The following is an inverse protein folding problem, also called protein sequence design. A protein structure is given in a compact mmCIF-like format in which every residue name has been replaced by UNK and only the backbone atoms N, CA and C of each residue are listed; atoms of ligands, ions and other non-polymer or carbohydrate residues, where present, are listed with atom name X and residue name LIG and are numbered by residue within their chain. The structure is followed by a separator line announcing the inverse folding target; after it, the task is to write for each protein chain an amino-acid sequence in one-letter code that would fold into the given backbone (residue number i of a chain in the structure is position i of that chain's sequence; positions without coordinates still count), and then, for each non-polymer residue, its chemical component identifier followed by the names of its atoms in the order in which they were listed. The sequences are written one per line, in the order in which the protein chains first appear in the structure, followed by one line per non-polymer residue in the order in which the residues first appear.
data_IF_440440595188
#
_entry.id   IF_440440595188
#
_cell.length_a   1.000
_cell.length_b   1.000
_cell.length_c   1.000
_cell.angle_alpha   90.00
_cell.angle_beta   90.00
_cell.angle_gamma   90.00
#
_symmetry.space_group_name_H-M   'P 1'
#
loop_
_entity.id
_entity.type
_entity.pdbx_description
1 polymer ?
#
# COMPACT_ATOMS: atom_id res chain seq x y z
N UNK A 1 24.63 3.02 -1.16
CA UNK A 1 23.35 3.23 -0.96
C UNK A 1 22.22 2.29 -0.21
N UNK A 2 21.62 2.38 0.78
CA UNK A 2 20.85 1.33 1.24
C UNK A 2 19.16 1.29 -0.20
N UNK A 3 19.23 0.32 -0.11
CA UNK A 3 18.06 -0.27 -1.31
C UNK A 3 16.77 0.13 -0.63
N UNK A 4 15.67 -0.04 -1.18
CA UNK A 4 14.29 -0.01 -0.94
C UNK A 4 13.52 -0.82 -1.97
N UNK A 5 12.69 -1.63 -1.58
CA UNK A 5 11.66 -2.65 -2.49
C UNK A 5 10.48 -1.55 -2.36
N UNK A 6 9.93 -1.08 -3.05
CA UNK A 6 8.35 -1.29 -3.07
C UNK A 6 7.08 -2.56 -3.08
N UNK A 7 6.41 -2.75 -2.22
CA UNK A 7 4.99 -3.75 -2.48
C UNK A 7 4.17 -2.84 -3.13
N UNK A 8 3.40 -3.45 -3.85
CA UNK A 8 1.64 -3.41 -4.06
C UNK A 8 0.82 -4.24 -4.06
N UNK A 9 -0.19 -4.16 -3.26
CA UNK A 9 -1.32 -5.38 -3.10
C UNK A 9 -1.84 -5.10 -4.19
N UNK A 10 -2.25 -6.02 -5.11
CA UNK A 10 -3.42 -6.30 -6.12
C UNK A 10 -4.14 -7.43 -6.47
N UNK A 11 -5.71 -7.36 -7.31
CA UNK A 11 -6.40 -8.14 -7.41
C UNK A 11 -7.29 -7.02 -8.50
N UNK A 12 -7.79 -7.56 -9.83
CA UNK A 12 -8.42 -6.76 -11.04
C UNK A 12 -7.92 -5.15 -10.97
N UNK A 13 -6.84 -4.78 -10.93
CA UNK A 13 -6.76 -3.29 -11.11
C UNK A 13 -5.96 -3.29 -12.03
N UNK A 14 -6.15 -3.83 -13.64
CA UNK A 14 -5.64 -3.65 -14.90
C UNK A 14 -5.46 -2.43 -15.29
N UNK A 15 -6.65 -1.18 -14.50
CA UNK A 15 -6.39 0.17 -14.90
C UNK A 15 -5.43 0.74 -14.47
N UNK A 16 -5.44 0.94 -12.91
CA UNK A 16 -4.38 1.37 -12.53
C UNK A 16 -2.90 0.71 -11.67
N UNK A 17 -2.92 -0.19 -12.48
CA UNK A 17 -1.42 -0.80 -11.41
C UNK A 17 -0.23 -0.45 -12.60
N UNK A 18 -0.62 0.29 -13.83
CA UNK A 18 0.03 0.28 -14.44
C UNK A 18 0.83 2.03 -13.79
N UNK A 19 0.34 2.72 -13.74
CA UNK A 19 -0.01 3.86 -13.13
C UNK A 19 0.84 4.38 -11.76
N UNK A 20 0.50 3.54 -11.11
CA UNK A 20 1.27 2.91 -9.62
C UNK A 20 2.68 2.67 -9.49
N UNK A 21 2.73 1.62 -10.61
CA UNK A 21 4.31 0.97 -10.97
C UNK A 21 5.03 2.16 -11.09
N UNK A 22 4.60 2.82 -12.37
CA UNK A 22 5.81 4.22 -13.04
C UNK A 22 5.87 5.16 -11.86
N UNK A 23 4.76 5.26 -11.32
CA UNK A 23 5.13 6.47 -9.75
C UNK A 23 6.11 5.93 -9.20
N UNK A 24 6.41 4.64 -9.01
CA UNK A 24 7.70 4.14 -8.19
C UNK A 24 8.49 3.63 -9.02
N UNK A 25 8.91 3.96 -9.92
CA UNK A 25 10.12 3.47 -10.60
C UNK A 25 11.51 4.10 -10.30
N UNK A 26 11.74 4.85 -9.34
CA UNK A 26 12.84 5.23 -8.32
C UNK A 26 13.01 3.84 -7.74
N UNK A 27 12.17 3.01 -7.35
CA UNK A 27 12.87 1.72 -6.31
C UNK A 27 13.57 0.88 -7.16
N UNK A 28 14.73 0.35 -6.02
CA UNK A 28 15.38 -0.60 -6.25
C UNK A 28 14.95 -1.78 -6.77
N UNK A 29 13.70 -2.27 -6.20
CA UNK A 29 12.87 -3.70 -6.48
C UNK A 29 11.76 -2.77 -6.47
N UNK A 30 10.73 -3.47 -7.31
CA UNK A 30 9.12 -3.39 -7.54
C UNK A 30 8.56 -4.68 -6.90
N UNK A 31 7.44 -5.36 -6.08
CA UNK A 31 6.93 -6.30 -6.12
C UNK A 31 5.29 -6.51 -6.36
N UNK A 32 4.37 -7.13 -6.79
CA UNK A 32 3.19 -7.21 -6.94
C UNK A 32 2.58 -8.28 -6.28
N UNK A 33 2.04 -8.25 -5.11
CA UNK A 33 1.49 -9.03 -4.62
C UNK A 33 0.23 -9.56 -4.98
N UNK A 34 -0.60 -10.36 -6.05
CA UNK A 34 -1.47 -10.93 -6.79
C UNK A 34 -2.15 -11.53 -6.41
N UNK A 35 -3.28 -11.35 -5.52
CA UNK A 35 -4.80 -12.49 -5.04
C UNK A 35 -4.53 -13.17 -6.01
N UNK A 36 -4.71 -14.94 -6.12
CA UNK A 36 -5.24 -15.61 -6.62
C UNK A 36 -6.18 -15.87 -7.49
N UNK A 37 -7.24 -14.96 -6.53
CA UNK A 37 -8.42 -14.69 -7.73
C UNK A 37 -8.49 -13.51 -8.68
N UNK A 38 -7.31 -12.53 -9.11
CA UNK A 38 -7.20 -11.72 -10.09
C UNK A 38 -7.38 -12.44 -11.38
N UNK A 39 -8.07 -11.96 -12.10
CA UNK A 39 -8.82 -12.44 -13.90
C UNK A 39 -8.14 -11.70 -15.38
N UNK A 40 -7.82 -10.70 -14.33
CA UNK A 40 -7.83 -9.18 -15.11
C UNK A 40 -6.80 -9.04 -15.90
N UNK A 41 -5.88 -8.41 -16.83
CA UNK A 41 -4.50 -8.25 -17.20
C UNK A 41 -3.62 -7.57 -16.27
N UNK A 42 -4.00 -7.90 -14.83
CA UNK A 42 -3.03 -6.87 -13.85
C UNK A 42 -1.40 -7.51 -13.92
N UNK A 43 -1.64 -8.84 -13.77
CA UNK A 43 0.19 -9.78 -14.27
C UNK A 43 0.75 -9.33 -15.29
N UNK A 44 -0.04 -9.29 -16.10
CA UNK A 44 0.77 -8.97 -17.49
C UNK A 44 1.14 -7.88 -17.35
N UNK A 45 0.20 -6.65 -17.18
CA UNK A 45 0.92 -5.19 -17.06
C UNK A 45 2.40 -5.02 -16.30
N UNK A 46 1.36 -5.65 -14.93
CA UNK A 46 2.87 -5.23 -13.97
C UNK A 46 4.17 -6.13 -14.64
N UNK A 47 4.25 -7.57 -14.96
CA UNK A 47 5.49 -7.93 -15.33
C UNK A 47 5.78 -6.91 -16.39
N UNK A 48 5.27 -6.68 -17.50
CA UNK A 48 6.00 -5.93 -18.46
C UNK A 48 6.32 -4.64 -17.68
N UNK A 49 5.94 -3.83 -16.87
CA UNK A 49 6.81 -2.57 -16.20
C UNK A 49 7.83 -3.06 -15.14
N UNK A 50 8.67 -4.23 -15.29
CA UNK A 50 9.65 -4.58 -14.75
C UNK A 50 9.43 -5.25 -13.31
N UNK A 51 7.86 -5.41 -12.76
CA UNK A 51 8.12 -5.85 -11.40
C UNK A 51 7.63 -7.50 -11.38
N UNK A 52 8.05 -7.68 -10.33
CA UNK A 52 7.88 -9.25 -9.39
C UNK A 52 6.93 -9.22 -9.06
N UNK A 53 6.01 -10.21 -9.98
CA UNK A 53 4.87 -10.80 -9.81
C UNK A 53 4.83 -11.89 -8.92
N UNK A 54 4.00 -11.75 -7.67
CA UNK A 54 3.88 -13.20 -6.74
C UNK A 54 2.42 -12.86 -6.09
N UNK A 55 1.85 -14.50 -7.08
CA UNK A 55 0.49 -14.98 -6.15
C UNK A 55 0.86 -15.07 -4.67
N UNK A 56 -0.22 -15.29 -4.23
CA UNK A 56 -0.55 -15.22 -3.22
C UNK A 56 -1.98 -15.12 -2.70
N UNK A 57 -2.72 -16.34 -2.27
CA UNK A 57 -4.28 -16.29 -1.90
C UNK A 57 -4.63 -15.27 -1.18
N UNK A 58 -5.52 -14.35 -1.09
CA UNK A 58 -5.97 -13.32 0.02
C UNK A 58 -6.79 -13.93 1.23
N UNK A 59 -6.25 -13.66 2.57
CA UNK A 59 -6.91 -14.42 3.53
C UNK A 59 -7.54 -12.92 4.21
N UNK A 60 -6.77 -11.52 4.58
CA UNK A 60 -6.85 -10.75 5.08
C UNK A 60 -5.91 -9.53 4.54
N UNK A 61 -6.08 -8.57 4.57
CA UNK A 61 -5.25 -7.18 4.24
C UNK A 61 -3.63 -7.24 5.30
N UNK A 62 -3.79 -7.76 6.73
CA UNK A 62 -2.81 -7.89 7.77
C UNK A 62 -1.93 -9.05 6.90
N UNK A 63 -2.37 -10.50 6.79
CA UNK A 63 -1.66 -11.55 6.16
C UNK A 63 -0.90 -11.50 4.61
N UNK A 64 -1.40 -10.43 4.04
CA UNK A 64 -1.17 -9.76 2.62
C UNK A 64 0.33 -8.96 2.78
N UNK A 65 0.12 -7.98 3.89
CA UNK A 65 0.95 -7.46 4.22
C UNK A 65 2.44 -7.93 5.01
N UNK A 66 2.39 -8.71 5.79
CA UNK A 66 2.96 -9.25 6.33
C UNK A 66 3.86 -10.38 5.39
N UNK A 67 3.32 -11.23 4.59
CA UNK A 67 3.70 -11.85 2.91
C UNK A 67 4.55 -10.81 2.40
N UNK A 68 4.14 -9.55 2.20
CA UNK A 68 4.95 -8.82 1.91
C UNK A 68 6.37 -8.12 2.78
N UNK A 69 6.36 -8.42 3.57
CA UNK A 69 7.50 -8.28 4.46
C UNK A 69 8.69 -9.28 4.25
N UNK A 70 7.96 -10.60 4.02
CA UNK A 70 9.20 -11.48 3.72
C UNK A 70 9.54 -11.51 2.70
N UNK A 71 9.04 -10.74 1.47
CA UNK A 71 9.28 -11.46 0.12
C UNK A 71 10.45 -9.75 -0.58
N UNK A 72 10.53 -8.85 0.26
CA UNK A 72 11.41 -8.04 0.17
C UNK A 72 13.03 -8.08 0.65
N UNK A 73 13.73 -7.40 -0.85
CA UNK A 73 15.14 -8.08 -0.87
C UNK A 73 16.21 -6.67 -0.78
N UNK A 74 15.66 -5.61 -0.28
CA UNK A 74 15.89 -4.56 0.73
C UNK A 74 15.78 -4.60 2.16
N UNK A 75 16.69 -3.49 2.54
CA UNK A 75 16.67 -3.38 3.73
C UNK A 75 15.32 -2.48 4.14
N UNK A 76 14.59 -1.34 3.37
CA UNK A 76 13.37 -1.00 3.31
C UNK A 76 12.63 -1.27 2.62
N UNK A 77 10.89 -1.55 2.93
CA UNK A 77 10.08 -1.70 2.28
C UNK A 77 8.90 -0.80 2.34
N UNK A 78 8.93 0.38 1.22
CA UNK A 78 7.44 0.76 1.00
C UNK A 78 6.02 0.41 0.35
N UNK A 79 5.15 0.19 0.72
CA UNK A 79 3.45 0.19 0.38
C UNK A 79 3.39 0.90 -0.10
N UNK A 80 2.60 0.54 -1.02
CA UNK A 80 1.47 1.57 -1.65
C UNK A 80 0.83 0.84 -2.56
N UNK A 81 -0.63 1.26 -2.44
CA UNK A 81 -1.97 0.77 -2.78
C UNK A 81 -2.51 0.74 -4.79
N UNK A 82 -2.51 0.39 -5.52
CA UNK A 82 -2.52 0.51 -7.27
C UNK A 82 -3.59 1.44 -7.31
N UNK A 83 -4.19 2.12 -6.59
CA UNK A 83 -4.69 3.40 -6.82
C UNK A 83 -4.49 4.56 -6.27
N UNK A 84 -3.23 4.57 -5.57
CA UNK A 84 -2.17 5.26 -5.07
C UNK A 84 -0.73 5.74 -6.15
N UNK A 85 -0.13 7.00 -6.36
CA UNK A 85 0.78 7.31 -7.09
C UNK A 85 1.61 8.43 -6.01
N UNK A 86 2.61 7.92 -5.85
CA UNK A 86 4.49 8.34 -5.58
C UNK A 86 4.15 9.81 -6.53
N UNK A 87 4.97 10.85 -5.49
CA UNK A 87 5.37 12.13 -6.72
C UNK A 87 7.21 11.72 -6.57
N UNK A 88 7.92 12.38 -7.58
CA UNK A 88 9.29 12.78 -7.39
C UNK A 88 9.71 12.57 -6.50
N UNK A 89 9.34 13.90 -5.51
CA UNK A 89 9.32 14.08 -4.36
C UNK A 89 9.32 13.77 -3.07
N UNK A 90 8.78 12.77 -3.35
CA UNK A 90 8.57 11.65 -2.43
C UNK A 90 9.50 10.31 -2.40
N UNK A 91 10.00 9.83 -3.25
CA UNK A 91 10.68 9.16 -3.59
C UNK A 91 12.09 9.70 -3.48
N UNK A 92 13.03 11.31 -3.65
CA UNK A 92 13.50 11.97 -2.99
C UNK A 92 13.66 11.88 -1.76
N UNK A 93 12.29 12.49 -1.20
CA UNK A 93 12.51 12.28 0.62
C UNK A 93 12.60 10.91 1.25
N UNK A 94 12.04 9.70 0.76
CA UNK A 94 12.38 8.58 1.13
C UNK A 94 13.75 7.81 0.99
N UNK A 95 14.81 7.98 -0.26
CA UNK A 95 15.58 8.10 -0.57
C UNK A 95 16.65 8.37 0.91
N UNK A 96 16.79 9.66 0.77
CA UNK A 96 17.32 10.60 2.17
C UNK A 96 17.08 9.78 3.04
N UNK A 97 15.79 10.19 4.24
CA UNK A 97 15.34 9.44 5.27
C UNK A 97 15.76 8.37 5.70
N UNK A 98 16.03 6.92 4.30
CA UNK A 98 16.30 5.66 4.94
C UNK A 98 17.78 5.41 4.98
N UNK A 99 18.79 6.31 4.32
CA UNK A 99 20.57 6.87 4.71
C UNK A 99 21.09 6.85 5.92
N UNK A 100 19.53 6.79 6.61
CA UNK A 100 20.64 7.16 8.43
C UNK A 100 19.53 7.22 9.16
N UNK A 101 19.53 7.43 10.71
CA UNK A 101 18.87 7.87 11.67
C UNK A 101 18.25 6.18 12.56
N UNK A 102 17.86 7.00 13.47
CA UNK A 102 17.17 6.09 14.29
C UNK A 102 15.59 5.25 14.26
N UNK A 103 14.98 6.12 13.13
CA UNK A 103 13.40 5.70 12.68
C UNK A 103 13.44 4.46 12.18
N UNK A 104 13.00 3.33 12.89
CA UNK A 104 12.55 1.86 11.66
C UNK A 104 11.31 2.01 11.07
N UNK A 105 10.09 3.57 10.43
CA UNK A 105 9.34 3.71 9.91
C UNK A 105 8.68 4.78 9.69
N UNK A 106 8.06 5.14 8.96
CA UNK A 106 8.00 6.43 8.57
C UNK A 106 6.31 6.76 8.15
N UNK A 107 5.82 7.79 8.55
CA UNK A 107 4.10 7.66 8.62
C UNK A 107 4.46 9.06 7.11
N UNK A 108 3.81 8.74 5.87
CA UNK A 108 2.84 8.95 4.73
C UNK A 108 1.88 10.17 4.60
N UNK A 109 1.66 11.57 4.31
CA UNK A 109 0.09 11.57 4.20
C UNK A 109 -0.05 11.45 2.94
N UNK A 110 -1.29 11.23 2.88
CA UNK A 110 -1.83 11.37 1.66
C UNK A 110 -3.28 12.07 1.12
N UNK A 111 -3.19 12.12 0.09
CA UNK A 111 -3.79 13.25 -0.49
C UNK A 111 -4.81 12.46 -1.38
N UNK A 112 -6.19 12.81 -0.75
CA UNK A 112 -7.33 11.75 -1.19
C UNK A 112 -7.79 12.63 -2.33
N UNK A 113 -8.45 12.00 -3.42
CA UNK A 113 -8.72 12.46 -4.61
C UNK A 113 -10.53 11.57 -5.01
N UNK A 114 -11.37 12.15 -4.80
CA UNK A 114 -12.28 12.24 -4.65
C UNK A 114 -13.04 12.23 -5.76
N UNK A 115 -13.62 11.79 -7.22
CA UNK A 115 -14.25 12.51 -8.57
C UNK A 115 -13.41 13.46 -9.39
N UNK A 116 -12.04 13.37 -8.95
CA UNK A 116 -11.11 14.49 -9.53
C UNK A 116 -11.19 15.31 -8.98
N UNK A 117 -10.67 15.69 -7.65
CA UNK A 117 -10.98 17.10 -7.02
C UNK A 117 -10.49 16.31 -5.66
N UNK A 118 -9.25 17.04 -5.66
CA UNK A 118 -8.30 16.75 -3.96
C UNK A 118 -9.65 17.56 -2.80
N UNK A 119 -9.67 16.00 -1.53
CA UNK A 119 -10.29 16.87 -0.99
C UNK A 119 -9.52 17.11 0.69
N UNK A 120 -9.89 18.32 1.06
CA UNK A 120 -8.11 18.70 2.20
C UNK A 120 -9.06 19.34 3.24
N UNK A 121 -9.99 19.25 3.45
CA UNK A 121 -10.82 19.26 4.80
C UNK A 121 -12.08 18.47 5.21
N UNK A 122 -12.19 18.10 6.29
CA UNK A 122 -13.33 17.19 7.38
C UNK A 122 -12.40 15.83 7.36
N UNK A 123 -11.14 16.14 8.20
CA UNK A 123 -10.06 14.90 8.52
C UNK A 123 -9.45 13.98 7.40
N UNK A 124 -9.62 14.69 6.01
CA UNK A 124 -9.31 14.08 4.83
C UNK A 124 -7.84 14.52 4.51
N UNK A 125 -7.25 15.41 5.25
CA UNK A 125 -6.10 15.56 4.80
C UNK A 125 -4.92 16.61 6.34
N UNK A 126 -3.94 15.88 7.01
CA UNK A 126 -3.40 15.41 6.12
C UNK A 126 -3.86 13.55 6.35
N UNK A 127 -3.98 12.58 5.77
CA UNK A 127 -4.29 11.80 5.89
C UNK A 127 -2.50 10.88 5.94
N UNK A 128 -2.47 10.29 7.23
CA UNK A 128 -1.42 9.95 7.40
C UNK A 128 -1.40 8.18 7.30
N UNK A 129 -0.50 7.92 6.56
CA UNK A 129 -0.19 6.04 6.88
C UNK A 129 1.12 5.82 6.70
N UNK A 130 1.17 4.46 7.81
CA UNK A 130 2.36 4.01 8.15
C UNK A 130 2.75 2.99 7.17
N UNK A 131 3.82 4.10 6.27
CA UNK A 131 3.56 2.57 5.08
C UNK A 131 5.48 2.64 4.33
N UNK A 132 6.06 3.24 5.15
CA UNK A 132 7.69 3.17 5.00
C UNK A 132 8.32 2.36 6.26
N UNK A 133 9.16 1.31 6.12
CA UNK A 133 9.21 0.37 7.11
C UNK A 133 10.89 -0.33 6.63
N UNK A 134 11.27 -0.72 7.98
CA UNK A 134 12.70 -1.33 7.92
C UNK A 134 12.52 -2.92 8.17
N UNK A 135 12.46 -3.27 7.44
CA UNK A 135 12.61 -5.11 8.03
C UNK A 135 13.18 -5.30 8.97
N UNK A 136 13.02 -6.28 9.97
CA UNK A 136 13.13 -6.96 11.21
C UNK A 136 12.89 -6.36 12.41
N UNK A 137 12.01 -4.99 12.03
CA UNK A 137 11.34 -4.03 13.00
C UNK A 137 10.11 -3.86 12.68
N UNK A 138 9.71 -4.64 11.99
CA UNK A 138 8.29 -4.37 11.45
C UNK A 138 7.10 -5.62 11.23
N UNK A 139 5.94 -5.54 11.54
CA UNK A 139 5.29 -6.70 11.97
C UNK A 139 3.82 -6.69 11.70
N UNK A 140 3.31 -7.22 10.54
CA UNK A 140 1.23 -7.39 11.18
C UNK A 140 0.93 -8.40 11.67
N UNK A 141 -0.06 -8.45 12.31
CA UNK A 141 -0.61 -9.44 13.20
C UNK A 141 -1.79 -10.23 12.10
N UNK A 142 -1.53 -11.26 11.61
CA UNK A 142 -2.74 -12.21 10.97
C UNK A 142 -3.75 -11.79 11.63
N UNK A 143 -3.46 -12.33 12.58
CA UNK A 143 -4.76 -12.58 14.06
C UNK A 143 -6.07 -11.25 13.99
N UNK A 144 -5.51 -9.80 13.16
CA UNK A 144 -6.33 -8.68 12.88
C UNK A 144 -6.86 -8.54 12.15
N UNK A 145 -7.57 -9.01 11.55
CA UNK A 145 -8.33 -9.03 9.79
C UNK A 145 -8.94 -7.67 9.66
N UNK A 146 -9.33 -6.92 10.73
CA UNK A 146 -9.82 -5.32 10.15
C UNK A 146 -9.01 -4.35 10.91
N UNK A 147 -8.26 -3.04 10.32
CA UNK A 147 -7.67 -2.39 10.48
C UNK A 147 -5.82 -2.99 11.01
N UNK A 148 -5.99 -3.23 9.93
CA UNK A 148 -4.25 -3.69 10.23
C UNK A 148 -3.23 -2.61 10.38
N UNK A 149 -3.15 -2.89 11.69
CA UNK A 149 -1.98 -2.12 12.45
C UNK A 149 -0.48 -2.70 12.54
N UNK A 150 0.24 -2.08 11.48
CA UNK A 150 1.73 -2.26 11.68
C UNK A 150 2.28 -1.97 12.77
N UNK A 151 2.95 -3.18 13.61
CA UNK A 151 3.61 -2.77 14.70
C UNK A 151 5.39 -2.57 14.51
N UNK A 152 5.54 -1.81 14.95
CA UNK A 152 7.33 -1.81 15.11
C UNK A 152 7.90 -1.53 16.66
N UNK A 153 9.37 -2.28 16.03
CA UNK A 153 10.22 -2.06 17.37
C UNK A 153 11.28 -0.87 17.13
N UNK A 154 10.67 0.33 17.27
CA UNK A 154 10.84 1.34 17.33
C UNK A 154 10.54 2.76 17.29
N UNK A 155 11.41 3.44 17.13
CA UNK A 155 10.29 4.62 16.44
C UNK A 155 10.39 5.07 15.39
N UNK A 156 8.94 5.63 15.17
CA UNK A 156 8.75 5.96 13.34
C UNK A 156 8.85 7.64 13.73
N UNK A 157 9.18 8.45 12.38
CA UNK A 157 8.67 9.51 11.40
C UNK A 157 7.49 9.82 10.76
N UNK A 158 7.62 11.22 10.15
CA UNK A 158 6.70 11.86 9.75
C UNK A 158 7.34 12.13 8.00
N UNK A 159 6.77 11.90 6.92
CA UNK A 159 7.33 12.25 5.85
C UNK A 159 6.51 13.73 5.55
N UNK A 160 7.25 14.85 4.68
CA UNK A 160 6.72 16.12 4.29
C UNK A 160 5.57 15.86 2.99
N UNK A 161 6.45 15.13 2.10
CA UNK A 161 5.41 14.62 0.65
C UNK A 161 5.05 13.26 0.91
N UNK A 162 4.02 13.91 -0.32
CA UNK A 162 2.56 13.24 -0.27
C UNK A 162 2.51 11.93 -1.21
N UNK A 163 2.06 10.86 -0.60
CA UNK A 163 0.97 10.32 -1.80
C UNK A 163 -0.47 10.64 -2.44
N UNK A 164 -0.55 10.65 -3.49
CA UNK A 164 -1.93 10.86 -4.27
C UNK A 164 -2.71 9.70 -4.30
N UNK A 165 -4.00 9.19 -3.58
CA UNK A 165 -4.75 8.42 -3.63
C UNK A 165 -6.11 8.76 -4.84
N UNK A 166 -6.25 7.92 -5.85
CA UNK A 166 -7.15 7.85 -6.27
C UNK A 166 -8.81 7.14 -6.11
N UNK A 167 -9.59 7.61 -4.86
CA UNK A 167 -9.80 7.13 -4.13
C UNK A 167 -11.15 6.40 -5.02
N UNK A 168 -11.94 7.06 -5.55
CA UNK A 168 -13.46 6.68 -6.00
C UNK A 168 -13.39 7.93 -7.19
N UNK A 169 -13.53 7.18 -8.68
CA UNK A 169 -14.02 7.82 -9.84
C UNK A 169 -14.83 8.18 -9.93
N UNK A 170 -15.61 7.78 -9.71
CA UNK A 170 -17.45 7.95 -10.03
C UNK A 170 -18.19 7.40 -8.68
N UNK A 171 -20.03 7.48 -8.86
CA UNK A 171 -20.85 7.19 -7.82
C UNK A 171 -20.67 5.84 -8.38
N UNK A 172 -20.57 5.21 -9.11
CA UNK A 172 -20.85 3.75 -9.35
C UNK A 172 -19.75 2.84 -8.97
N UNK A 173 -18.42 3.53 -8.76
CA UNK A 173 -17.05 2.71 -8.33
C UNK A 173 -17.57 2.87 -6.78
N UNK A 174 -17.88 4.32 -6.18
CA UNK A 174 -17.79 4.41 -4.41
C UNK A 174 -18.75 3.14 -4.54
N UNK A 175 -20.54 3.25 -4.63
CA UNK A 175 -21.40 2.20 -4.43
C UNK A 175 -20.83 0.46 -4.61
N UNK A 176 -19.73 0.60 -5.70
CA UNK A 176 -19.09 -0.91 -5.51
C UNK A 176 -18.80 -1.49 -4.05
N UNK A 177 -17.63 -0.54 -4.57
CA UNK A 177 -16.63 -0.28 -3.12
C UNK A 177 -17.71 -1.08 -1.53
N UNK A 178 -18.05 0.23 -1.58
CA UNK A 178 -19.12 0.56 -0.52
C UNK A 178 -19.77 -1.45 -0.07
N UNK A 179 -20.26 -1.33 -0.81
CA UNK A 179 -21.25 -2.98 -0.97
C UNK A 179 -20.32 -3.99 -0.51
N UNK A 180 -18.72 -3.94 -1.15
CA UNK A 180 -17.62 -4.82 -0.76
C UNK A 180 -17.43 -4.75 0.92
N UNK A 181 -17.13 -3.36 0.87
CA UNK A 181 -17.02 -3.43 2.77
C UNK A 181 -17.82 -3.80 3.29
N UNK A 182 -19.38 -3.17 3.42
CA UNK A 182 -19.68 -3.54 4.39
C UNK A 182 -20.26 -4.85 4.25
N UNK A 183 -19.70 -6.03 3.43
CA UNK A 183 -20.09 -7.37 2.62
C UNK A 183 -18.98 -7.77 3.80
N UNK A 184 -17.55 -7.30 3.77
CA UNK A 184 -16.48 -7.89 4.64
C UNK A 184 -16.94 -7.19 5.98
N UNK A 185 -17.29 -6.24 6.53
CA UNK A 185 -17.26 -5.88 8.10
C UNK A 185 -18.10 -6.91 8.58
N UNK A 186 -19.77 -6.84 7.93
CA UNK A 186 -20.20 -7.83 7.98
C UNK A 186 -20.22 -9.35 8.57
N UNK A 187 -19.20 -9.98 7.62
CA UNK A 187 -18.90 -11.12 7.89
C UNK A 187 -18.06 -11.49 9.20
N UNK A 188 -17.37 -10.33 9.21
CA UNK A 188 -16.11 -10.41 10.71
C UNK A 188 -16.75 -10.12 12.00
N UNK A 189 -17.73 -9.24 11.69
CA UNK A 189 -18.86 -9.19 12.79
C UNK A 189 -19.44 -10.11 13.27
N UNK A 190 -20.24 -10.75 12.30
CA UNK A 190 -20.95 -12.57 12.70
C UNK A 190 -19.86 -13.40 13.16
N UNK A 191 -18.69 -13.76 12.77
CA UNK A 191 -17.99 -14.66 13.00
C UNK A 191 -17.40 -13.70 14.38
N UNK A 192 -17.09 -13.11 15.25
CA UNK A 192 -16.57 -12.54 16.20
C UNK A 192 -17.72 -12.63 17.18
N UNK A 193 -19.08 -13.16 16.80
CA UNK A 193 -20.10 -13.02 17.56
C UNK A 193 -20.56 -14.92 18.16
N UNK A 194 -19.59 -15.39 17.19
CA UNK A 194 -19.52 -17.32 17.50
C UNK A 194 -18.82 -17.33 17.77
#
# INVERSE_FOLDING_TARGET
MVGISVAVLARDNEQQIGDCLRSVSWADERIVILDTRSRDRTAEIATELGARVVSHPFENFAAQREFGLALASHPWLFYIDSDERATPALGDEIHRVIQGGTQVGWWVPRRNVIWGREIRHGGWYPDYQLRLLKLGFAHYDPARPVHEIVTLDGPAGYLQESLWHYNYQGLEDFVSKQRQYVAYEADILFRQRT
#
